data_IF_319468757541
#
_entry.id   IF_319468757541
#
_cell.length_a   1.000
_cell.length_b   1.000
_cell.length_c   1.000
_cell.angle_alpha   90.00
_cell.angle_beta   90.00
_cell.angle_gamma   90.00
#
_symmetry.space_group_name_H-M   'P 1'
#
loop_
_entity.id
_entity.type
_entity.pdbx_description
1 polymer ?
#
# COMPACT_ATOMS: atom_id res chain seq x y z
N UNK A 1 -14.11 19.77 4.59
CA UNK A 1 -13.76 19.96 3.42
C UNK A 1 -13.60 19.12 2.70
N UNK A 2 -13.69 19.28 1.18
CA UNK A 2 -13.68 17.93 0.29
C UNK A 2 -12.37 18.48 -0.75
N UNK A 3 -11.47 17.33 -1.21
CA UNK A 3 -11.04 16.95 -2.32
C UNK A 3 -11.27 16.22 -3.70
N UNK A 4 -11.20 17.22 -4.78
CA UNK A 4 -11.48 16.31 -5.70
C UNK A 4 -10.12 15.66 -6.54
N UNK A 5 -10.40 14.77 -6.40
CA UNK A 5 -8.56 13.70 -7.37
C UNK A 5 -9.69 12.79 -8.29
N UNK A 6 -9.02 12.93 -9.47
CA UNK A 6 -9.32 12.56 -10.79
C UNK A 6 -7.99 11.35 -11.35
N UNK A 7 -8.97 10.28 -11.01
CA UNK A 7 -7.99 8.77 -11.68
C UNK A 7 -7.60 9.04 -13.28
N UNK A 8 -6.47 7.70 -13.63
CA UNK A 8 -5.95 7.82 -14.90
C UNK A 8 -6.58 7.92 -15.94
N UNK A 9 -7.84 6.93 -15.60
CA UNK A 9 -8.95 6.45 -16.32
C UNK A 9 -9.92 7.82 -16.22
N UNK A 10 -9.94 8.81 -15.86
CA UNK A 10 -10.97 9.94 -15.67
C UNK A 10 -12.14 10.07 -14.96
N UNK A 11 -12.22 8.98 -13.84
CA UNK A 11 -13.04 9.07 -13.14
C UNK A 11 -12.56 10.12 -11.87
N UNK A 12 -13.93 10.55 -11.35
CA UNK A 12 -13.53 11.64 -10.22
C UNK A 12 -14.51 10.78 -9.11
N UNK A 13 -13.35 11.43 -7.88
CA UNK A 13 -13.51 10.76 -6.57
C UNK A 13 -13.53 12.55 -5.79
N UNK A 14 -14.66 12.04 -4.65
CA UNK A 14 -14.65 13.54 -3.69
C UNK A 14 -14.37 13.04 -2.55
N UNK A 15 -13.22 13.34 -1.45
CA UNK A 15 -12.78 12.84 -0.40
C UNK A 15 -11.81 13.19 0.57
N UNK A 16 -12.68 13.24 1.88
CA UNK A 16 -12.77 14.08 2.88
C UNK A 16 -11.27 14.67 2.97
N UNK A 17 -10.86 16.07 2.83
CA UNK A 17 -9.54 16.19 2.94
C UNK A 17 -8.80 15.83 4.12
N UNK A 18 -9.21 15.40 5.22
CA UNK A 18 -7.89 14.71 6.20
C UNK A 18 -7.51 13.38 5.94
N UNK A 19 -8.59 12.92 4.97
CA UNK A 19 -8.41 11.52 4.17
C UNK A 19 -7.53 12.05 3.29
N UNK A 20 -7.40 12.59 2.25
CA UNK A 20 -6.62 12.92 0.83
C UNK A 20 -5.34 13.24 1.45
N UNK A 21 -5.48 13.83 2.89
CA UNK A 21 -3.97 14.52 3.49
C UNK A 21 -2.83 13.69 3.85
N UNK A 22 -3.46 12.50 4.20
CA UNK A 22 -2.63 11.14 4.23
C UNK A 22 -1.63 10.65 3.38
N UNK A 23 -1.95 11.57 2.13
CA UNK A 23 -1.04 11.73 0.85
C UNK A 23 -0.04 12.75 1.38
N UNK A 24 1.35 12.71 1.39
CA UNK A 24 2.31 13.98 1.42
C UNK A 24 2.17 14.37 0.18
N UNK A 25 2.17 13.87 -1.24
CA UNK A 25 2.08 14.46 -2.56
C UNK A 25 0.45 15.29 -2.53
N UNK A 26 -0.30 14.88 -2.17
CA UNK A 26 -1.73 15.32 -2.56
C UNK A 26 -1.84 16.83 -1.59
N UNK A 27 -1.07 16.46 -0.28
CA UNK A 27 -1.19 17.80 0.83
C UNK A 27 -0.15 18.77 0.25
N UNK A 28 0.95 18.85 -0.35
CA UNK A 28 2.12 19.75 -1.06
C UNK A 28 0.80 20.12 -2.20
N UNK A 29 0.04 19.47 -2.66
CA UNK A 29 -0.92 20.21 -3.96
C UNK A 29 -1.59 21.20 -3.51
N UNK A 30 -2.53 20.59 -2.75
CA UNK A 30 -3.91 21.30 -1.52
C UNK A 30 -3.23 22.45 -1.25
N UNK A 31 -1.87 22.71 -0.30
CA UNK A 31 -1.43 23.71 -0.01
C UNK A 31 -0.82 24.97 -1.01
N UNK A 32 -0.87 24.38 -2.53
CA UNK A 32 -0.28 25.21 -3.28
C UNK A 32 -1.74 25.65 -3.92
N UNK A 33 -2.65 25.08 -4.33
CA UNK A 33 -3.74 25.36 -5.34
C UNK A 33 -5.09 25.33 -4.19
N UNK A 34 -4.90 25.20 -3.27
CA UNK A 34 -6.26 25.00 -2.49
C UNK A 34 -6.80 23.58 -2.67
N UNK A 35 -8.50 23.96 -2.10
CA UNK A 35 -8.76 22.63 -2.72
C UNK A 35 -10.08 22.73 -3.17
N UNK A 36 -10.50 23.35 -4.40
CA UNK A 36 -11.59 24.43 -5.52
C UNK A 36 -10.87 23.20 -6.32
N UNK A 37 -9.95 23.00 -6.84
CA UNK A 37 -9.12 22.40 -8.02
C UNK A 37 -9.49 21.23 -7.86
N UNK A 38 -9.46 20.33 -9.11
CA UNK A 38 -9.38 19.22 -8.90
C UNK A 38 -8.20 18.59 -9.39
N UNK A 39 -7.50 17.72 -9.13
CA UNK A 39 -6.08 17.03 -8.68
C UNK A 39 -5.96 15.87 -9.88
N UNK A 40 -5.66 15.81 -10.50
CA UNK A 40 -5.30 14.67 -11.38
C UNK A 40 -4.10 13.64 -11.18
N UNK A 41 -4.41 12.60 -10.97
CA UNK A 41 -3.89 11.67 -10.68
C UNK A 41 -3.20 10.57 -11.82
N UNK A 42 -2.46 10.62 -12.34
CA UNK A 42 -2.50 9.78 -13.90
C UNK A 42 -1.52 8.91 -13.95
N UNK A 43 -1.25 8.20 -12.80
CA UNK A 43 -0.40 7.37 -12.79
C UNK A 43 -1.31 5.86 -11.98
N UNK A 44 -2.66 6.46 -11.41
CA UNK A 44 -3.22 5.22 -10.60
C UNK A 44 -4.57 5.51 -11.31
N UNK A 45 -5.08 4.30 -11.48
CA UNK A 45 -6.53 3.80 -11.56
C UNK A 45 -7.63 4.07 -10.73
N UNK A 46 -8.38 3.77 -11.63
CA UNK A 46 -9.95 4.30 -10.36
C UNK A 46 -10.03 3.12 -9.29
N UNK A 47 -9.46 1.52 -9.94
CA UNK A 47 -9.57 0.69 -8.49
C UNK A 47 -8.67 0.71 -7.47
N UNK A 48 -7.44 0.82 -8.24
CA UNK A 48 -6.35 1.27 -7.24
C UNK A 48 -6.79 2.58 -6.16
N UNK A 49 -6.80 3.57 -6.85
CA UNK A 49 -7.15 4.73 -6.04
C UNK A 49 -8.28 4.63 -5.02
N UNK A 50 -9.51 3.87 -5.37
CA UNK A 50 -10.75 3.49 -4.33
C UNK A 50 -9.68 2.80 -3.32
N UNK A 51 -9.08 1.69 -3.62
CA UNK A 51 -8.10 1.00 -2.28
C UNK A 51 -7.19 1.91 -1.49
N UNK A 52 -6.42 2.73 -2.16
CA UNK A 52 -5.62 3.84 -1.79
C UNK A 52 -6.75 4.39 -0.69
N UNK A 53 -7.55 4.97 -1.21
CA UNK A 53 -8.68 6.21 -0.17
C UNK A 53 -9.08 5.16 0.43
N UNK A 54 -9.77 4.14 0.24
CA UNK A 54 -10.53 2.59 1.53
C UNK A 54 -9.24 3.00 2.55
N UNK A 55 -7.90 2.91 2.26
CA UNK A 55 -6.57 2.31 3.37
C UNK A 55 -6.94 3.67 4.36
N UNK A 56 -6.57 5.30 3.25
CA UNK A 56 -6.41 6.17 4.11
C UNK A 56 -7.84 6.31 4.84
N UNK A 57 -8.78 6.30 4.69
CA UNK A 57 -10.27 6.87 5.65
C UNK A 57 -9.92 5.67 6.36
N UNK A 58 -9.77 4.49 6.44
CA UNK A 58 -9.62 4.11 7.82
C UNK A 58 -8.83 4.44 8.91
N UNK A 59 -7.26 4.76 8.56
CA UNK A 59 -6.51 4.86 9.11
C UNK A 59 -6.51 6.65 9.46
N UNK A 60 -7.03 7.48 8.96
CA UNK A 60 -7.42 9.04 9.45
C UNK A 60 -8.76 9.15 10.20
N UNK A 61 -9.86 8.01 9.87
CA UNK A 61 -10.90 8.80 10.41
C UNK A 61 -10.88 7.73 11.61
N UNK A 62 -10.65 6.43 11.69
CA UNK A 62 -11.35 5.01 12.85
C UNK A 62 -9.94 5.07 13.63
N UNK A 63 -8.85 4.87 12.97
CA UNK A 63 -7.85 4.62 13.84
C UNK A 63 -7.03 5.60 15.04
N UNK A 64 -7.36 7.06 14.34
CA UNK A 64 -6.82 7.96 15.34
C UNK A 64 -8.44 8.36 16.30
N UNK A 65 -8.40 7.53 17.23
CA UNK A 65 -9.74 7.85 17.75
C UNK A 65 -9.63 8.82 18.71
N UNK A 66 -10.31 9.85 17.99
CA UNK A 66 -10.36 11.69 18.77
C UNK A 66 -10.69 11.62 19.42
N UNK A 67 -10.06 11.32 20.94
CA UNK A 67 -10.42 11.54 22.59
C UNK A 67 -10.51 13.56 21.92
N UNK A 68 -12.11 13.74 22.23
CA UNK A 68 -12.63 15.21 22.34
C UNK A 68 -14.05 15.11 22.08
N UNK A 69 -15.08 14.40 21.49
CA UNK A 69 -16.36 13.91 20.87
C UNK A 69 -17.08 12.63 21.32
N UNK A 70 -17.76 13.63 22.57
CA UNK A 70 -19.02 12.06 22.74
C UNK A 70 -18.37 10.72 23.12
N UNK A 71 -17.95 10.39 24.40
CA UNK A 71 -17.16 9.33 24.78
C UNK A 71 -18.30 7.89 24.37
N UNK A 72 -18.39 7.09 22.89
CA UNK A 72 -19.10 6.46 22.62
C UNK A 72 -18.63 5.49 21.67
N UNK A 73 -17.75 5.69 21.05
CA UNK A 73 -16.37 4.69 20.50
C UNK A 73 -15.24 4.10 21.19
N UNK A 74 -14.61 3.07 21.30
CA UNK A 74 -13.93 2.91 22.02
C UNK A 74 -12.55 2.54 20.95
N UNK A 75 -11.62 3.12 21.49
CA UNK A 75 -10.16 2.63 21.41
C UNK A 75 -10.02 1.64 19.71
N UNK A 76 -10.15 2.08 19.15
CA UNK A 76 -9.70 0.79 17.82
C UNK A 76 -7.96 0.34 18.41
N UNK A 77 -7.97 -0.97 19.13
CA UNK A 77 -7.03 -1.35 19.52
C UNK A 77 -5.57 -1.94 18.21
N UNK A 78 -4.11 -1.67 18.43
CA UNK A 78 -3.30 -2.14 17.60
C UNK A 78 -3.70 -3.38 17.03
N UNK A 79 -4.10 -4.86 17.28
CA UNK A 79 -4.78 -5.52 16.78
C UNK A 79 -5.65 -5.50 16.19
N UNK A 80 -6.64 -4.75 16.71
CA UNK A 80 -7.73 -4.45 15.51
C UNK A 80 -7.17 -3.77 14.00
N UNK A 81 -6.16 -2.89 14.30
CA UNK A 81 -5.58 -2.27 12.91
C UNK A 81 -5.07 -3.01 12.67
N UNK A 82 -3.94 -3.86 12.97
CA UNK A 82 -3.16 -5.25 12.00
C UNK A 82 -4.11 -6.24 11.65
N UNK A 83 -5.17 -6.67 12.45
CA UNK A 83 -6.21 -7.51 11.63
C UNK A 83 -7.14 -7.07 10.28
N UNK A 84 -7.28 -5.62 10.49
CA UNK A 84 -7.91 -4.85 9.51
C UNK A 84 -6.97 -4.59 8.35
N UNK A 85 -5.64 -4.61 8.25
CA UNK A 85 -4.59 -4.28 7.31
C UNK A 85 -3.87 -5.71 6.52
N UNK A 86 -4.18 -6.75 7.40
CA UNK A 86 -4.14 -8.03 6.68
C UNK A 86 -5.45 -8.27 6.09
N UNK A 87 -6.44 -7.92 6.38
CA UNK A 87 -7.30 -8.33 5.29
C UNK A 87 -7.71 -7.62 4.50
N UNK A 88 -7.01 -6.00 4.43
CA UNK A 88 -7.22 -4.98 3.40
C UNK A 88 -6.25 -5.52 2.22
N UNK A 89 -5.19 -6.51 2.38
CA UNK A 89 -4.01 -6.95 1.44
C UNK A 89 -4.72 -8.19 1.42
N UNK A 90 -5.31 -8.67 1.42
CA UNK A 90 -5.84 -10.03 0.79
C UNK A 90 -6.80 -9.82 -0.54
N UNK A 91 -5.99 -9.43 -1.44
CA UNK A 91 -5.62 -9.15 -2.70
C UNK A 91 -4.91 -9.88 -3.79
N UNK A 92 -5.20 -10.05 -4.76
CA UNK A 92 -4.15 -10.33 -5.81
C UNK A 92 -3.03 -9.47 -6.06
N UNK A 93 -1.91 -10.59 -6.33
CA UNK A 93 -0.27 -10.03 -6.74
C UNK A 93 -0.12 -8.96 -7.49
N UNK A 94 -1.18 -8.48 -8.45
CA UNK A 94 -1.06 -7.75 -9.29
C UNK A 94 -1.60 -6.26 -8.70
N UNK A 95 -2.86 -6.27 -8.11
CA UNK A 95 -3.57 -5.55 -7.52
C UNK A 95 -2.42 -4.89 -6.29
N UNK A 96 -1.61 -5.92 -5.43
CA UNK A 96 -0.84 -5.72 -4.97
C UNK A 96 0.45 -5.19 -4.51
N UNK A 97 0.90 -5.35 -6.40
CA UNK A 97 1.98 -4.41 -6.61
C UNK A 97 1.75 -2.90 -6.86
N UNK A 98 0.41 -3.01 -7.67
CA UNK A 98 -0.38 -1.51 -8.11
C UNK A 98 -0.29 -0.67 -6.85
N UNK A 99 -0.61 -0.93 -5.66
CA UNK A 99 -1.12 -0.68 -4.69
C UNK A 99 0.51 -0.27 -3.94
N UNK A 100 1.59 -0.36 -4.04
CA UNK A 100 2.76 -0.30 -3.81
C UNK A 100 3.22 0.75 -4.51
N UNK A 101 2.95 0.59 -5.92
CA UNK A 101 3.43 1.56 -6.99
C UNK A 101 2.39 3.15 -6.49
N UNK A 102 1.66 2.62 -6.38
CA UNK A 102 0.37 3.99 -5.68
C UNK A 102 1.42 4.56 -4.82
N UNK A 103 1.39 4.24 -3.80
CA UNK A 103 1.56 3.99 -2.30
C UNK A 103 2.79 5.48 -2.18
N UNK A 104 3.48 4.80 -2.93
CA UNK A 104 5.22 5.37 -3.38
C UNK A 104 5.27 7.17 -4.10
N UNK A 105 4.07 6.27 -5.60
CA UNK A 105 3.42 7.94 -5.80
C UNK A 105 2.99 9.13 -5.19
N UNK A 106 1.93 8.83 -4.58
CA UNK A 106 1.47 9.33 -3.37
C UNK A 106 2.14 9.56 -2.02
N UNK A 107 3.33 9.31 -2.08
CA UNK A 107 4.07 9.56 -0.95
C UNK A 107 2.96 8.85 0.30
N UNK A 108 2.31 7.77 0.46
CA UNK A 108 1.75 7.60 1.63
C UNK A 108 2.59 6.39 2.50
N UNK A 109 3.60 6.98 3.12
CA UNK A 109 4.63 5.63 4.06
C UNK A 109 4.05 4.42 4.71
N UNK A 110 3.03 5.03 5.09
CA UNK A 110 2.21 3.59 5.92
C UNK A 110 1.78 2.21 5.32
N UNK A 111 1.79 2.82 3.89
CA UNK A 111 0.33 1.76 3.45
C UNK A 111 1.79 1.13 2.06
N UNK A 112 3.01 2.05 1.98
CA UNK A 112 3.77 1.41 1.18
C UNK A 112 4.95 0.73 2.28
N UNK A 113 5.10 1.09 3.33
CA UNK A 113 5.74 -0.34 4.27
C UNK A 113 4.36 -1.25 4.37
N UNK A 114 3.17 -1.21 4.61
CA UNK A 114 2.24 -2.42 4.85
C UNK A 114 2.31 -3.10 3.45
N UNK A 115 2.57 -2.88 2.44
CA UNK A 115 2.67 -3.61 1.27
C UNK A 115 3.62 -4.41 0.85
N UNK A 116 4.85 -3.40 1.39
CA UNK A 116 6.46 -4.12 1.22
C UNK A 116 6.43 -5.26 2.35
N UNK A 117 6.21 -5.01 3.48
CA UNK A 117 5.93 -6.19 4.65
C UNK A 117 5.49 -7.53 4.14
N UNK A 118 3.89 -7.10 3.16
CA UNK A 118 3.53 -8.22 2.88
C UNK A 118 4.17 -8.97 1.68
N UNK A 119 4.72 -8.74 1.35
CA UNK A 119 5.75 -9.50 -0.36
C UNK A 119 6.41 -9.58 0.29
N UNK A 120 7.37 -9.22 1.44
CA UNK A 120 7.99 -10.38 2.42
C UNK A 120 7.72 -11.41 3.02
N UNK A 121 6.77 -11.12 3.69
CA UNK A 121 6.12 -12.67 4.34
C UNK A 121 5.78 -13.50 3.03
N UNK A 122 5.42 -12.97 2.28
CA UNK A 122 5.41 -13.91 1.03
C UNK A 122 6.67 -14.71 0.78
N UNK A 123 8.05 -13.60 0.86
CA UNK A 123 9.03 -14.59 0.39
C UNK A 123 9.59 -15.95 1.71
N UNK A 124 9.36 -15.14 2.94
CA UNK A 124 9.83 -15.62 4.54
C UNK A 124 9.46 -17.28 4.11
N UNK A 125 10.82 -17.94 4.89
CA UNK A 125 10.41 -19.11 4.75
C UNK A 125 10.18 -19.90 3.39
N UNK A 126 10.74 -19.59 2.14
CA UNK A 126 10.32 -19.80 1.11
C UNK A 126 11.45 -20.80 0.48
N UNK A 127 11.76 -21.66 -0.42
CA UNK A 127 13.08 -21.95 -1.27
C UNK A 127 12.86 -20.89 -2.16
N UNK A 128 14.19 -20.71 -2.98
CA UNK A 128 14.51 -20.21 -3.92
C UNK A 128 12.88 -20.62 -5.52
N UNK A 129 12.91 -21.77 -5.43
CA UNK A 129 12.33 -22.26 -6.42
C UNK A 129 10.85 -22.09 -6.00
N UNK A 130 10.38 -21.97 -5.26
CA UNK A 130 8.86 -21.74 -4.53
C UNK A 130 8.35 -20.34 -4.67
N UNK A 131 9.68 -19.24 -4.46
CA UNK A 131 9.14 -17.69 -4.66
C UNK A 131 9.62 -18.00 -6.46
N UNK A 132 10.56 -18.47 -7.36
CA UNK A 132 10.19 -18.28 -8.21
C UNK A 132 9.01 -18.70 -8.48
N UNK A 133 8.20 -19.77 -8.43
CA UNK A 133 6.86 -19.91 -8.81
C UNK A 133 5.99 -19.31 -8.20
N UNK A 134 5.79 -18.85 -7.07
CA UNK A 134 4.78 -17.86 -6.93
C UNK A 134 5.06 -16.57 -7.59
N UNK A 135 6.10 -15.98 -7.80
CA UNK A 135 5.99 -14.79 -8.91
C UNK A 135 6.49 -14.60 -10.02
N UNK A 136 6.30 -15.81 -10.57
CA UNK A 136 6.65 -16.35 -12.10
C UNK A 136 7.74 -16.20 -12.75
N UNK A 137 8.98 -15.87 -11.84
CA UNK A 137 10.26 -15.47 -12.52
C UNK A 137 10.98 -16.53 -12.82
N UNK A 138 10.98 -16.39 -14.01
CA UNK A 138 12.00 -17.36 -15.01
C UNK A 138 13.70 -17.63 -14.11
N UNK A 139 14.05 -19.18 -13.92
CA UNK A 139 15.51 -18.71 -13.91
C UNK A 139 16.64 -19.10 -14.92
N UNK A 140 17.47 -17.51 -14.76
CA UNK A 140 18.42 -17.29 -15.50
C UNK A 140 20.18 -17.75 -15.33
N UNK A 141 19.67 -18.69 -14.07
CA UNK A 141 21.26 -19.21 -13.95
C UNK A 141 21.31 -20.29 -14.59
N UNK A 142 22.91 -20.59 -15.07
CA UNK A 142 23.01 -22.07 -15.37
C UNK A 142 23.15 -22.31 -14.57
N UNK A 143 23.34 -23.82 -14.90
CA UNK A 143 23.75 -25.10 -13.50
C UNK A 143 24.69 -24.61 -12.35
N UNK A 144 25.70 -24.59 -13.30
CA UNK A 144 27.34 -23.88 -12.56
C UNK A 144 27.17 -22.88 -11.51
N UNK A 145 26.32 -21.72 -12.23
CA UNK A 145 26.19 -20.53 -11.64
C UNK A 145 25.34 -20.67 -9.90
N UNK A 146 24.11 -21.13 -10.44
CA UNK A 146 23.16 -22.04 -9.20
C UNK A 146 23.80 -22.62 -8.34
N UNK A 147 24.82 -23.94 -8.44
CA UNK A 147 25.56 -24.31 -7.70
C UNK A 147 26.58 -23.95 -6.44
N UNK A 148 27.54 -22.76 -8.05
CA UNK A 148 28.45 -21.48 -7.00
C UNK A 148 27.55 -20.91 -6.17
N UNK A 149 26.19 -20.19 -6.41
CA UNK A 149 25.76 -19.08 -5.70
C UNK A 149 25.35 -19.65 -4.16
N UNK A 150 24.77 -21.36 -4.58
CA UNK A 150 24.51 -21.78 -3.26
C UNK A 150 25.16 -22.27 -2.55
N UNK A 151 26.62 -22.81 -2.84
CA UNK A 151 27.87 -23.34 -2.27
C UNK A 151 27.67 -21.87 -1.85
N UNK A 152 28.62 -20.65 -1.83
CA UNK A 152 28.57 -19.32 -0.99
C UNK A 152 27.66 -19.06 0.04
N UNK A 153 26.01 -19.06 -0.25
CA UNK A 153 24.99 -19.35 0.74
C UNK A 153 24.79 -20.22 1.43
N UNK A 154 25.15 -21.26 1.66
CA UNK A 154 25.40 -22.22 2.75
C UNK A 154 24.83 -22.15 3.71
N UNK A 155 25.65 -21.33 4.45
CA UNK A 155 24.72 -20.48 5.93
C UNK A 155 23.59 -20.14 6.05
N UNK A 156 22.91 -19.94 4.55
CA UNK A 156 21.21 -19.60 5.05
C UNK A 156 20.46 -20.83 4.91
N UNK A 157 20.99 -21.91 4.37
CA UNK A 157 20.21 -23.31 4.58
C UNK A 157 20.59 -24.01 5.78
N UNK A 158 21.42 -23.94 6.86
CA UNK A 158 21.62 -25.04 7.63
C UNK A 158 20.84 -24.30 8.80
#
# INVERSE_FOLDING_TARGET
MKVKLKSADDELFEVEEVVALESRTIKDIVEDIGTDSVIPLLNVSSQILSNVIKYCRYHALEVPNKGEGDGKRPAVSEEDVTHWDAKFLEVDQATLLDLILAANYLNIQSLLDLTCQRVADMIKEKTPEEIRRAFNIENDFTPEEEEEVRRENQWAFE
#
